data_IF_077821805124
#
_entry.id   IF_077821805124
#
_cell.length_a   1.000
_cell.length_b   1.000
_cell.length_c   1.000
_cell.angle_alpha   90.00
_cell.angle_beta   90.00
_cell.angle_gamma   90.00
#
_symmetry.space_group_name_H-M   'P 1'
#
loop_
_entity.id
_entity.type
_entity.pdbx_description
1 polymer ?
#
# COMPACT_ATOMS: atom_id res chain seq x y z
N UNK A 1 25.92 3.26 -24.82
CA UNK A 1 25.62 3.68 -22.98
C UNK A 1 24.52 4.25 -23.03
N UNK A 2 23.46 3.68 -22.42
CA UNK A 2 21.97 4.07 -21.94
C UNK A 2 22.31 5.19 -20.66
N UNK A 3 22.01 6.62 -20.80
CA UNK A 3 21.74 7.38 -20.23
C UNK A 3 20.84 6.99 -18.81
N UNK A 4 21.28 6.55 -17.59
CA UNK A 4 20.00 6.25 -16.44
C UNK A 4 19.86 8.36 -16.07
N UNK A 5 18.30 8.44 -16.29
CA UNK A 5 17.72 9.40 -15.96
C UNK A 5 17.25 9.71 -14.27
N UNK A 6 18.08 10.07 -13.89
CA UNK A 6 17.35 9.73 -12.87
C UNK A 6 16.67 10.70 -12.34
N UNK A 7 15.32 10.56 -11.85
CA UNK A 7 14.28 11.38 -11.75
C UNK A 7 13.97 11.27 -10.63
N UNK A 8 13.91 12.45 -9.99
CA UNK A 8 13.93 13.27 -8.11
C UNK A 8 12.28 12.68 -7.82
N UNK A 9 12.86 12.39 -6.23
CA UNK A 9 11.95 11.59 -5.25
C UNK A 9 11.09 12.63 -5.30
N UNK A 10 9.57 12.57 -5.86
CA UNK A 10 8.82 13.78 -5.56
C UNK A 10 7.60 12.70 -4.43
N UNK A 11 7.61 12.89 -3.01
CA UNK A 11 7.17 12.93 -2.19
C UNK A 11 6.33 11.52 -1.84
N UNK A 12 6.67 10.64 -1.92
CA UNK A 12 5.37 9.30 -1.90
C UNK A 12 4.92 8.72 -0.17
N UNK A 13 3.93 9.89 0.02
CA UNK A 13 3.21 9.57 1.37
C UNK A 13 3.39 7.93 1.54
N UNK A 14 3.96 7.41 2.54
CA UNK A 14 3.67 6.69 3.04
C UNK A 14 2.42 6.42 4.05
N UNK A 15 0.99 6.30 3.46
CA UNK A 15 -0.29 6.58 4.16
C UNK A 15 -0.44 4.95 5.23
N UNK A 16 0.07 5.43 6.66
CA UNK A 16 -0.20 4.12 7.77
C UNK A 16 -1.38 3.49 7.17
N UNK A 17 -0.65 2.11 6.52
CA UNK A 17 -1.65 1.02 6.35
C UNK A 17 -1.71 0.16 7.61
N UNK A 18 -2.82 0.76 8.37
CA UNK A 18 -3.24 -0.27 9.80
C UNK A 18 -3.68 -1.71 8.84
N UNK A 19 -2.78 -2.51 9.79
CA UNK A 19 -3.44 -3.68 9.04
C UNK A 19 -4.89 -4.25 9.88
N UNK A 20 -5.92 -3.85 9.71
CA UNK A 20 -6.73 -4.52 10.58
C UNK A 20 -7.95 -2.98 10.62
N UNK A 21 -8.93 -3.59 9.53
CA UNK A 21 -10.31 -2.82 9.47
C UNK A 21 -10.12 -0.98 9.28
N UNK A 22 -10.46 -0.65 8.17
CA UNK A 22 -11.15 0.62 8.05
C UNK A 22 -10.34 2.07 8.55
N UNK A 23 -9.82 2.90 8.11
CA UNK A 23 -9.77 4.28 8.15
C UNK A 23 -10.37 4.72 7.19
N UNK A 24 -11.07 5.29 7.07
CA UNK A 24 -11.66 6.56 6.69
C UNK A 24 -11.07 8.10 6.92
N UNK A 25 -10.81 8.36 6.24
CA UNK A 25 -10.08 10.14 6.28
C UNK A 25 -9.63 10.92 7.11
N UNK A 26 -8.28 10.31 7.21
CA UNK A 26 -7.09 11.52 7.36
C UNK A 26 -7.16 12.72 6.95
N UNK A 27 -7.98 13.55 6.42
CA UNK A 27 -7.40 14.69 5.33
C UNK A 27 -8.09 15.87 6.86
N UNK A 28 -7.27 16.63 6.71
CA UNK A 28 -7.97 18.19 7.72
C UNK A 28 -7.29 17.94 9.21
N UNK A 29 -6.29 18.60 9.42
CA UNK A 29 -5.84 19.24 10.55
C UNK A 29 -4.37 20.58 10.09
N UNK A 30 -4.93 21.59 9.39
CA UNK A 30 -4.53 22.71 9.42
C UNK A 30 -5.56 23.46 8.35
N UNK A 31 -5.70 25.03 9.39
CA UNK A 31 -5.99 26.17 9.11
C UNK A 31 -7.29 26.57 8.84
N UNK A 32 -7.76 28.08 8.71
CA UNK A 32 -8.69 28.27 10.16
C UNK A 32 -9.96 29.43 9.77
N UNK A 33 -10.79 29.46 10.68
CA UNK A 33 -12.08 29.86 10.70
C UNK A 33 -12.83 30.70 9.36
N UNK A 34 -13.83 30.29 8.64
CA UNK A 34 -14.47 31.15 7.94
C UNK A 34 -15.31 30.77 6.98
N UNK A 35 -16.82 30.99 7.54
CA UNK A 35 -17.87 30.85 6.85
C UNK A 35 -18.82 29.91 6.55
N UNK A 36 -20.25 29.40 7.05
CA UNK A 36 -21.08 29.18 7.00
C UNK A 36 -21.12 28.39 5.72
N UNK A 37 -21.30 27.04 5.59
CA UNK A 37 -22.45 26.33 4.58
C UNK A 37 -23.17 25.19 5.72
N UNK A 38 -24.93 25.04 5.33
CA UNK A 38 -25.09 24.26 6.34
C UNK A 38 -25.08 22.78 6.57
N UNK A 39 -24.68 21.97 6.73
CA UNK A 39 -24.95 20.42 6.59
C UNK A 39 -25.97 19.96 5.92
N UNK A 40 -26.24 18.88 4.85
CA UNK A 40 -27.04 18.09 4.50
C UNK A 40 -27.69 16.92 5.41
N UNK A 41 -28.93 16.66 5.87
CA UNK A 41 -29.38 15.70 6.77
C UNK A 41 -28.90 14.19 6.49
N UNK A 42 -28.62 13.74 8.08
CA UNK A 42 -28.45 12.47 8.12
C UNK A 42 -29.45 11.36 7.89
N UNK A 43 -28.93 10.60 7.00
CA UNK A 43 -30.11 9.61 7.54
C UNK A 43 -28.91 7.85 6.94
N UNK A 44 -29.02 7.23 8.22
CA UNK A 44 -28.05 6.04 8.35
C UNK A 44 -27.34 6.15 9.49
N UNK A 45 -28.35 5.63 10.41
CA UNK A 45 -27.94 5.47 11.79
C UNK A 45 -26.92 4.17 11.73
N UNK A 46 -25.58 4.11 11.85
CA UNK A 46 -24.77 3.04 11.70
C UNK A 46 -24.31 2.91 13.40
N UNK A 47 -24.94 1.60 13.47
CA UNK A 47 -24.72 0.83 15.05
C UNK A 47 -23.43 0.84 15.65
N UNK A 48 -22.98 1.57 16.23
CA UNK A 48 -22.29 2.27 17.32
C UNK A 48 -21.57 1.40 17.91
N UNK A 49 -20.66 -0.32 17.00
CA UNK A 49 -19.76 -0.59 17.53
C UNK A 49 -18.21 -0.42 16.42
N UNK A 50 -17.81 0.98 16.10
CA UNK A 50 -16.51 1.20 16.06
C UNK A 50 -15.88 1.50 17.48
N UNK A 51 -15.55 0.06 17.92
CA UNK A 51 -14.24 0.49 18.84
C UNK A 51 -12.68 0.91 18.24
N UNK A 52 -12.54 1.94 18.82
CA UNK A 52 -11.11 2.85 18.40
C UNK A 52 -10.12 1.71 18.74
N UNK A 53 -9.71 0.67 17.91
CA UNK A 53 -8.61 -0.24 18.33
C UNK A 53 -7.54 0.82 17.99
N UNK A 54 -7.50 1.51 18.94
CA UNK A 54 -5.57 1.80 18.83
C UNK A 54 -4.91 0.84 19.54
N UNK A 55 -3.95 0.16 18.36
CA UNK A 55 -2.90 -0.70 18.47
C UNK A 55 -1.80 -0.34 19.57
N UNK A 56 -1.60 -1.20 20.30
CA UNK A 56 -0.26 -0.73 21.15
C UNK A 56 0.58 -0.10 20.83
N UNK A 57 1.60 0.49 20.90
CA UNK A 57 2.86 0.37 20.74
C UNK A 57 3.90 -0.32 20.63
N UNK A 58 3.54 -1.64 21.12
CA UNK A 58 4.24 -3.15 21.29
C UNK A 58 3.79 -3.95 20.24
N UNK A 59 2.27 -3.94 19.93
CA UNK A 59 2.26 -4.85 18.35
C UNK A 59 1.98 -3.56 17.45
N UNK A 60 2.61 -2.34 16.97
CA UNK A 60 2.85 -1.37 16.36
C UNK A 60 4.15 -2.00 15.62
N UNK A 61 5.13 -1.53 16.99
CA UNK A 61 6.62 -2.27 16.96
C UNK A 61 6.78 -3.39 16.50
N UNK A 62 6.45 -4.52 16.60
CA UNK A 62 6.12 -5.98 16.36
C UNK A 62 5.53 -6.30 15.08
N UNK A 63 4.58 -5.61 14.41
CA UNK A 63 4.27 -5.25 13.35
C UNK A 63 5.59 -4.82 12.22
N UNK A 64 5.92 -3.83 12.54
CA UNK A 64 6.96 -3.24 11.37
C UNK A 64 8.14 -3.84 11.41
N UNK A 65 8.36 -4.47 12.71
CA UNK A 65 9.81 -5.73 13.04
C UNK A 65 9.95 -6.58 12.07
N UNK A 66 8.64 -7.20 12.11
CA UNK A 66 8.04 -8.37 10.87
C UNK A 66 8.52 -8.24 9.30
N UNK A 67 7.74 -6.92 9.16
CA UNK A 67 7.20 -6.63 8.08
C UNK A 67 8.58 -5.98 7.14
N UNK A 68 9.51 -5.38 8.04
CA UNK A 68 10.58 -4.94 7.56
C UNK A 68 11.99 -5.07 7.65
N UNK A 69 11.84 -6.17 8.51
CA UNK A 69 12.87 -7.10 9.17
C UNK A 69 14.21 -6.50 10.07
N UNK A 70 13.53 -5.03 10.60
CA UNK A 70 14.33 -4.17 11.32
C UNK A 70 14.35 -4.61 13.24
N UNK A 71 14.98 -3.84 13.71
CA UNK A 71 14.77 -4.18 15.59
C UNK A 71 13.88 -3.95 15.66
N UNK A 72 13.01 -5.11 16.44
CA UNK A 72 11.44 -4.36 17.42
C UNK A 72 11.56 -3.67 18.53
N UNK A 73 12.87 -3.66 18.88
CA UNK A 73 13.39 -2.57 20.37
C UNK A 73 13.58 -1.81 19.89
N UNK A 74 14.02 -1.04 18.73
CA UNK A 74 14.51 0.12 18.36
C UNK A 74 13.28 0.80 17.56
N UNK A 75 12.71 0.26 17.20
CA UNK A 75 11.12 1.20 16.74
C UNK A 75 10.34 0.67 17.55
N UNK A 76 10.05 0.31 18.87
CA UNK A 76 9.37 0.41 19.93
C UNK A 76 9.97 1.89 20.92
N UNK A 77 11.41 1.74 20.63
CA UNK A 77 12.00 3.10 21.41
C UNK A 77 11.29 4.39 20.38
N UNK A 78 11.87 3.93 19.31
CA UNK A 78 10.71 5.34 18.58
C UNK A 78 9.28 5.67 19.32
N UNK A 79 8.71 5.21 18.88
CA UNK A 79 7.23 5.23 19.13
C UNK A 79 7.06 5.62 20.92
N UNK A 80 7.82 4.39 21.92
CA UNK A 80 7.27 5.36 23.12
C UNK A 80 8.16 6.65 23.21
N UNK A 81 9.22 7.18 22.38
CA UNK A 81 9.60 8.53 22.04
C UNK A 81 8.58 9.40 21.64
N UNK A 82 7.40 8.95 21.52
CA UNK A 82 6.71 10.09 20.83
C UNK A 82 6.80 10.20 18.71
N UNK A 83 7.94 9.86 18.77
CA UNK A 83 8.36 9.87 17.24
C UNK A 83 7.17 9.95 16.30
N UNK A 84 6.64 10.61 15.28
CA UNK A 84 5.97 10.82 14.68
C UNK A 84 5.85 8.93 13.63
N UNK A 85 4.85 8.62 13.27
CA UNK A 85 4.75 6.95 13.00
C UNK A 85 4.40 6.90 11.48
N UNK A 86 5.03 7.82 10.97
CA UNK A 86 4.93 7.85 9.15
C UNK A 86 6.64 8.10 9.32
N UNK A 87 7.23 8.80 10.06
CA UNK A 87 8.67 8.57 9.76
C UNK A 87 9.30 7.27 10.50
N UNK A 88 8.66 6.85 11.59
CA UNK A 88 8.79 5.29 11.98
C UNK A 88 8.62 4.38 11.09
N UNK A 89 7.64 4.77 10.42
CA UNK A 89 7.66 3.58 8.93
C UNK A 89 8.05 3.44 7.95
N UNK A 90 8.18 4.98 7.58
CA UNK A 90 9.32 5.41 6.55
C UNK A 90 11.09 4.92 6.91
N UNK A 91 11.42 5.14 7.92
CA UNK A 91 12.77 4.70 8.14
C UNK A 91 12.71 3.01 8.54
N UNK A 92 11.54 2.17 8.54
CA UNK A 92 11.96 1.22 9.12
C UNK A 92 11.91 0.37 7.20
N UNK A 93 11.53 1.08 6.47
CA UNK A 93 11.47 0.14 4.90
C UNK A 93 12.65 1.02 4.49
N UNK A 94 13.04 2.17 4.94
CA UNK A 94 14.68 2.53 4.51
C UNK A 94 15.87 1.69 5.00
N UNK A 95 15.60 1.26 6.30
CA UNK A 95 16.05 0.43 6.41
C UNK A 95 16.52 -1.32 5.99
N UNK A 96 15.34 -1.78 5.65
CA UNK A 96 15.58 -2.62 4.80
C UNK A 96 15.64 -3.01 3.60
N UNK A 97 15.63 -1.29 2.59
CA UNK A 97 16.42 -1.57 1.42
C UNK A 97 17.54 -0.84 1.55
N UNK A 98 18.16 -0.33 2.52
CA UNK A 98 19.59 0.13 2.36
C UNK A 98 20.46 -0.88 3.31
N UNK A 99 19.53 -1.68 3.96
CA UNK A 99 20.41 -2.47 4.91
C UNK A 99 21.29 -2.28 5.73
N UNK A 100 20.91 -0.65 6.02
CA UNK A 100 21.29 0.15 7.18
C UNK A 100 20.29 -0.44 8.65
N UNK A 101 20.74 0.29 9.64
CA UNK A 101 20.41 -0.40 11.28
C UNK A 101 18.76 0.99 11.11
N UNK A 102 17.89 0.41 11.64
CA UNK A 102 16.66 1.64 11.51
C UNK A 102 17.14 2.81 12.59
N UNK A 103 17.76 2.61 13.49
CA UNK A 103 18.39 3.95 14.11
C UNK A 103 19.42 4.66 13.13
N UNK A 104 20.26 4.32 12.06
CA UNK A 104 20.87 4.87 11.45
C UNK A 104 20.04 6.04 10.69
N UNK A 105 19.08 5.41 10.27
CA UNK A 105 17.98 6.14 9.15
C UNK A 105 17.31 7.52 10.05
N UNK A 106 17.06 6.76 11.46
CA UNK A 106 16.38 7.92 12.14
C UNK A 106 17.19 8.63 12.51
N UNK A 107 18.49 8.95 12.55
CA UNK A 107 18.74 9.48 13.02
C UNK A 107 19.49 10.62 12.27
N UNK A 108 19.53 9.92 10.26
CA UNK A 108 19.24 10.81 9.30
C UNK A 108 18.25 11.72 9.64
N UNK A 109 16.83 11.53 9.73
CA UNK A 109 15.83 11.79 10.05
C UNK A 109 16.15 13.41 11.27
N UNK A 110 16.31 12.77 12.14
CA UNK A 110 16.57 13.93 13.49
C UNK A 110 17.79 15.02 13.01
N UNK A 111 18.67 14.82 12.58
CA UNK A 111 19.62 15.59 11.65
C UNK A 111 18.69 16.78 10.56
N UNK A 112 17.49 16.58 10.24
CA UNK A 112 16.66 17.22 9.76
C UNK A 112 16.91 17.15 7.96
N UNK A 113 17.48 16.29 7.58
CA UNK A 113 17.33 15.70 6.43
C UNK A 113 15.23 15.25 6.06
N UNK A 114 15.36 15.72 4.71
CA UNK A 114 14.18 15.22 3.85
C UNK A 114 14.16 13.91 3.47
N UNK A 115 13.12 13.05 2.94
CA UNK A 115 13.25 11.43 2.27
C UNK A 115 13.75 11.54 1.72
N UNK A 116 13.28 12.59 0.70
CA UNK A 116 14.41 12.72 -0.65
C UNK A 116 15.97 12.70 -0.02
N UNK A 117 16.36 13.61 0.59
CA UNK A 117 17.58 13.14 0.67
C UNK A 117 18.51 11.98 1.23
N UNK A 118 17.46 11.50 2.56
CA UNK A 118 18.00 10.52 2.98
C UNK A 118 18.03 9.02 1.85
N UNK A 119 17.19 9.37 1.07
CA UNK A 119 17.31 8.20 -0.22
C UNK A 119 18.16 8.33 -1.04
N UNK A 120 18.92 9.42 -1.50
CA UNK A 120 19.69 10.12 -2.16
C UNK A 120 20.97 9.36 -1.30
N UNK A 121 21.31 10.06 -0.08
CA UNK A 121 22.58 9.47 0.53
C UNK A 121 22.78 7.71 0.48
N UNK A 122 21.33 7.18 0.85
CA UNK A 122 21.63 6.01 1.10
C UNK A 122 21.56 4.80 -0.18
N UNK A 123 21.38 5.70 -1.23
CA UNK A 123 21.59 5.32 -2.56
C UNK A 123 20.09 4.28 -3.18
N UNK A 124 18.75 4.74 -2.14
CA UNK A 124 17.66 4.03 -2.45
C UNK A 124 16.98 4.61 -3.97
N UNK A 125 16.32 3.83 -4.54
CA UNK A 125 16.04 3.94 -5.89
C UNK A 125 14.09 4.16 -5.84
N UNK A 126 13.36 4.98 -6.41
CA UNK A 126 12.17 4.93 -6.63
C UNK A 126 11.56 3.49 -6.42
N UNK A 127 11.87 3.16 -7.60
CA UNK A 127 12.12 1.50 -7.84
C UNK A 127 12.30 0.43 -7.06
N UNK A 128 13.24 0.83 -6.02
CA UNK A 128 13.28 -0.34 -4.89
C UNK A 128 12.18 0.16 -3.89
N UNK A 129 11.35 1.58 -3.60
CA UNK A 129 10.25 1.94 -2.45
C UNK A 129 9.62 1.28 -3.06
N UNK A 130 8.82 1.61 -4.55
CA UNK A 130 7.87 0.72 -5.30
C UNK A 130 7.79 -0.79 -5.14
N UNK A 131 8.78 -1.48 -5.40
CA UNK A 131 8.94 -3.32 -5.14
C UNK A 131 8.13 -3.09 -3.43
N UNK A 132 9.04 -2.60 -2.46
CA UNK A 132 8.77 -3.16 -0.94
C UNK A 132 7.06 -2.58 -1.02
N UNK A 133 6.60 -1.17 -1.72
CA UNK A 133 4.97 -0.96 -1.31
C UNK A 133 4.57 -2.23 -1.94
N UNK A 134 4.85 -2.72 -3.12
CA UNK A 134 3.87 -3.94 -3.85
C UNK A 134 4.05 -4.86 -3.38
N UNK A 135 5.19 -5.19 -2.65
CA UNK A 135 4.71 -6.86 -1.79
C UNK A 135 4.48 -6.32 -0.38
N UNK A 136 3.53 -5.30 -0.22
CA UNK A 136 3.24 -4.50 1.21
C UNK A 136 1.49 -5.01 0.96
N UNK A 137 0.95 -4.57 -0.75
CA UNK A 137 -0.25 -5.15 -1.08
C UNK A 137 -0.34 -6.12 -1.25
N UNK A 138 0.33 -7.35 -2.01
CA UNK A 138 0.18 -8.70 -2.23
C UNK A 138 0.33 -9.39 -1.14
N UNK A 139 1.20 -9.04 0.32
CA UNK A 139 0.66 -9.45 1.51
C UNK A 139 -0.85 -9.37 1.67
N UNK A 140 -1.49 -8.20 1.64
CA UNK A 140 -2.72 -7.29 2.20
C UNK A 140 -3.74 -8.78 1.33
N UNK A 141 -3.47 -8.73 0.06
CA UNK A 141 -4.20 -9.66 -0.46
C UNK A 141 -4.30 -11.09 -0.07
N UNK A 142 -2.87 -10.90 -0.05
CA UNK A 142 -2.76 -13.11 0.21
C UNK A 142 -3.28 -13.25 1.77
N UNK A 143 -3.14 -11.93 2.92
CA UNK A 143 -3.82 -12.18 3.93
C UNK A 143 -5.38 -12.09 3.89
N UNK A 144 -6.51 -11.39 3.22
CA UNK A 144 -7.93 -11.85 2.61
C UNK A 144 -8.08 -13.33 2.28
N UNK A 145 -6.98 -14.11 1.80
CA UNK A 145 -7.10 -15.59 0.97
C UNK A 145 -8.03 -15.36 0.17
N UNK A 146 -7.97 -13.93 -0.79
CA UNK A 146 -8.66 -14.20 -2.35
C UNK A 146 -7.70 -14.97 -3.25
N UNK A 147 -6.52 -15.13 -3.29
CA UNK A 147 -5.36 -15.46 -4.28
C UNK A 147 -4.33 -15.95 -3.00
N UNK A 148 -4.16 -17.22 -2.90
CA UNK A 148 -2.52 -17.90 -1.75
C UNK A 148 -1.42 -17.24 -2.49
N UNK A 149 -0.62 -17.07 -1.69
CA UNK A 149 0.53 -16.27 -1.76
C UNK A 149 1.96 -16.97 -2.70
N UNK A 150 1.45 -17.96 -2.85
CA UNK A 150 2.60 -18.94 -4.47
C UNK A 150 2.00 -17.63 -5.44
N UNK A 151 0.65 -17.95 -5.99
CA UNK A 151 0.25 -17.53 -7.11
C UNK A 151 0.26 -15.87 -6.48
N UNK A 152 0.04 -15.11 -5.89
CA UNK A 152 0.26 -13.81 -6.28
C UNK A 152 1.88 -13.45 -6.37
N UNK A 153 2.82 -14.02 -5.58
CA UNK A 153 3.79 -13.44 -6.31
C UNK A 153 4.20 -13.88 -7.46
N UNK A 154 3.92 -15.45 -8.05
CA UNK A 154 4.48 -15.13 -9.41
C UNK A 154 3.28 -14.71 -10.35
N UNK A 155 2.44 -14.16 -10.31
CA UNK A 155 1.97 -13.33 -10.69
C UNK A 155 2.38 -11.52 -10.72
N UNK A 156 3.33 -11.24 -9.92
CA UNK A 156 3.63 -10.02 -9.67
C UNK A 156 4.85 -10.38 -10.32
N UNK A 157 6.05 -11.43 -10.14
CA UNK A 157 6.98 -11.54 -10.80
C UNK A 157 6.40 -11.93 -11.92
N UNK A 158 5.65 -12.22 -12.70
CA UNK A 158 5.16 -11.82 -14.19
C UNK A 158 5.22 -10.74 -14.75
N UNK A 159 4.59 -9.96 -14.09
CA UNK A 159 4.65 -8.22 -14.24
C UNK A 159 3.38 -8.00 -14.09
N UNK A 160 2.12 -8.82 -13.60
CA UNK A 160 1.55 -7.88 -13.28
C UNK A 160 1.31 -7.54 -11.81
N UNK A 161 0.32 -6.00 -11.58
CA UNK A 161 0.26 -4.98 -11.19
C UNK A 161 -0.42 -5.94 -9.67
N UNK A 162 -0.05 -5.51 -8.58
CA UNK A 162 -0.82 -6.30 -7.37
C UNK A 162 -2.24 -6.09 -7.45
N UNK A 163 -2.75 -4.60 -7.69
CA UNK A 163 -4.12 -4.25 -7.87
C UNK A 163 -5.14 -5.27 -8.91
N UNK A 164 -4.27 -5.73 -10.19
CA UNK A 164 -4.81 -6.56 -11.09
C UNK A 164 -4.77 -7.87 -9.89
N UNK A 165 -3.72 -8.06 -9.57
CA UNK A 165 -4.25 -9.88 -8.64
C UNK A 165 -5.13 -9.54 -7.98
N UNK A 166 -5.07 -8.63 -7.08
CA UNK A 166 -6.23 -8.24 -5.73
C UNK A 166 -7.89 -8.20 -6.82
N UNK A 167 -7.74 -7.38 -7.59
CA UNK A 167 -9.40 -7.49 -8.73
C UNK A 167 -9.86 -8.99 -9.26
N UNK A 168 -8.48 -9.46 -9.85
CA UNK A 168 -8.99 -10.92 -10.42
C UNK A 168 -9.14 -11.75 -9.39
N UNK A 169 -8.46 -11.90 -8.33
CA UNK A 169 -8.79 -12.82 -6.94
C UNK A 169 -10.09 -12.62 -6.88
N UNK A 170 -10.23 -11.43 -6.15
CA UNK A 170 -11.76 -11.62 -5.40
C UNK A 170 -12.94 -11.96 -6.79
N UNK A 171 -13.06 -11.28 -8.14
CA UNK A 171 -13.26 -12.03 -9.14
C UNK A 171 -13.72 -13.69 -9.34
N UNK A 172 -12.30 -14.38 -9.00
CA UNK A 172 -11.82 -15.39 -9.18
C UNK A 172 -13.01 -16.38 -8.48
N UNK A 173 -12.48 -15.93 -7.29
CA UNK A 173 -12.81 -16.29 -6.12
C UNK A 173 -14.81 -16.57 -5.73
N UNK A 174 -15.06 -15.75 -6.18
CA UNK A 174 -16.24 -15.32 -6.12
C UNK A 174 -17.41 -16.25 -7.01
N UNK A 175 -16.57 -16.27 -8.75
CA UNK A 175 -17.03 -17.07 -9.56
C UNK A 175 -16.85 -18.76 -9.74
N UNK A 176 -15.52 -18.76 -8.91
CA UNK A 176 -14.88 -20.28 -8.51
C UNK A 176 -14.15 -20.17 -9.70
N UNK A 177 -13.63 -19.17 -10.84
CA UNK A 177 -12.54 -19.53 -11.89
C UNK A 177 -11.15 -19.66 -11.81
N UNK A 178 -9.95 -19.82 -12.36
CA UNK A 178 -8.91 -19.35 -12.55
C UNK A 178 -8.57 -18.26 -12.18
N UNK A 179 -7.26 -17.27 -11.56
CA UNK A 179 -7.45 -16.28 -11.35
C UNK A 179 -6.60 -15.56 -12.75
N UNK A 180 -5.95 -16.53 -13.56
CA UNK A 180 -5.51 -16.49 -14.45
C UNK A 180 -6.37 -15.78 -15.40
N UNK A 181 -7.21 -16.84 -15.94
CA UNK A 181 -9.03 -16.87 -16.90
C UNK A 181 -9.19 -14.99 -16.54
N UNK A 182 -9.45 -15.01 -15.63
CA UNK A 182 -9.73 -13.57 -15.25
C UNK A 182 -9.08 -12.70 -15.20
N UNK A 183 -7.61 -12.62 -15.08
CA UNK A 183 -6.91 -11.65 -15.40
C UNK A 183 -6.49 -11.57 -17.04
N UNK A 184 -6.32 -12.46 -18.00
CA UNK A 184 -6.61 -12.42 -19.12
C UNK A 184 -7.82 -12.04 -19.52
N UNK A 185 -8.93 -12.24 -18.91
CA UNK A 185 -10.26 -11.16 -19.47
C UNK A 185 -9.81 -9.71 -19.82
N UNK A 186 -9.15 -9.17 -18.87
CA UNK A 186 -8.50 -7.66 -18.67
C UNK A 186 -8.18 -7.10 -19.65
N UNK A 187 -8.62 -6.16 -20.54
CA UNK A 187 -7.88 -5.63 -21.36
C UNK A 187 -7.75 -4.29 -21.25
N UNK A 188 -7.61 -3.12 -22.48
CA UNK A 188 -7.36 -1.85 -22.36
C UNK A 188 -9.14 -1.25 -22.42
N UNK A 189 -9.73 -1.53 -23.12
CA UNK A 189 -11.17 -1.11 -23.34
C UNK A 189 -12.06 -1.47 -22.29
N UNK A 190 -12.10 -2.08 -21.61
CA UNK A 190 -12.88 -3.00 -20.00
C UNK A 190 -12.44 -2.35 -18.87
N UNK A 191 -13.10 -2.01 -17.44
CA UNK A 191 -12.80 -2.07 -16.78
C UNK A 191 -13.04 -3.58 -15.72
N UNK A 192 -12.12 -3.04 -14.35
CA UNK A 192 -12.53 -4.58 -13.65
C UNK A 192 -14.07 -5.01 -13.06
N UNK A 193 -14.92 -3.93 -12.95
CA UNK A 193 -16.28 -3.91 -13.19
C UNK A 193 -16.98 -4.80 -14.54
N UNK A 194 -16.37 -4.46 -15.68
CA UNK A 194 -17.20 -5.06 -16.62
C UNK A 194 -16.34 -6.53 -16.77
N UNK A 195 -15.05 -6.99 -16.24
CA UNK A 195 -14.86 -8.11 -16.25
C UNK A 195 -15.61 -8.75 -15.67
N UNK A 196 -16.04 -8.10 -14.49
CA UNK A 196 -16.65 -8.95 -12.85
C UNK A 196 -18.34 -9.21 -13.64
N UNK A 197 -18.48 -8.49 -14.07
CA UNK A 197 -20.31 -8.42 -14.83
C UNK A 197 -20.44 -9.95 -16.16
N UNK A 198 -18.65 -9.65 -16.90
CA UNK A 198 -18.65 -10.85 -17.87
C UNK A 198 -18.57 -12.44 -17.11
N UNK A 199 -17.94 -12.74 -15.82
CA UNK A 199 -17.96 -13.56 -14.88
C UNK A 199 -19.31 -13.93 -14.01
N UNK A 200 -20.07 -13.04 -14.21
CA UNK A 200 -21.52 -12.96 -13.54
C UNK A 200 -21.04 -13.04 -12.00
N UNK A 201 -20.29 -11.90 -11.86
CA UNK A 201 -20.04 -10.97 -9.79
C UNK A 201 -20.39 -10.10 -10.08
N UNK A 202 -21.00 -9.47 -8.94
CA UNK A 202 -21.47 -8.31 -8.58
C UNK A 202 -20.06 -7.20 -8.23
N UNK A 203 -20.51 -6.29 -9.55
CA UNK A 203 -19.15 -5.17 -9.70
C UNK A 203 -18.75 -4.47 -8.53
N UNK A 204 -19.97 -4.58 -7.40
CA UNK A 204 -19.27 -3.88 -6.57
C UNK A 204 -18.45 -4.14 -5.51
N UNK A 205 -18.12 -5.83 -5.35
CA UNK A 205 -17.34 -6.46 -5.04
C UNK A 205 -15.91 -5.70 -5.45
N UNK A 206 -15.49 -5.38 -6.62
CA UNK A 206 -14.14 -4.92 -7.08
C UNK A 206 -14.12 -3.53 -6.23
N UNK A 207 -12.83 -3.31 -5.63
CA UNK A 207 -12.36 -1.77 -5.85
C UNK A 207 -12.95 -0.42 -6.54
N UNK A 208 -13.42 0.35 -6.56
CA UNK A 208 -13.21 1.63 -7.62
C UNK A 208 -12.11 2.06 -8.03
N UNK A 209 -12.20 1.73 -9.78
CA UNK A 209 -10.49 2.44 -10.29
C UNK A 209 -10.17 3.62 -9.42
N UNK A 210 -9.20 4.29 -8.97
CA UNK A 210 -8.91 5.25 -9.13
C UNK A 210 -8.42 5.72 -10.57
N UNK A 211 -8.75 7.59 -10.62
CA UNK A 211 -8.72 7.57 -12.47
C UNK A 211 -7.26 7.28 -13.04
N UNK A 212 -7.72 6.84 -14.26
CA UNK A 212 -6.62 5.45 -14.29
C UNK A 212 -5.35 6.32 -15.15
N UNK A 213 -4.27 5.46 -14.23
CA UNK A 213 -2.99 5.06 -14.63
C UNK A 213 -3.07 4.31 -15.95
N UNK A 214 -2.47 4.25 -17.12
CA UNK A 214 -2.58 3.05 -18.17
C UNK A 214 -2.24 1.78 -17.29
N UNK A 215 -2.97 1.01 -18.02
CA UNK A 215 -2.79 -0.19 -17.41
C UNK A 215 -1.28 -0.95 -17.93
N UNK A 216 -0.59 -1.43 -16.88
CA UNK A 216 0.72 -2.07 -16.79
C UNK A 216 0.18 -3.29 -18.38
N UNK A 217 1.03 -2.85 -19.33
CA UNK A 217 0.91 -4.24 -20.41
C UNK A 217 1.07 -5.11 -19.75
N UNK A 218 0.27 -6.40 -20.36
CA UNK A 218 0.63 -7.98 -19.78
C UNK A 218 2.10 -8.11 -20.39
N UNK A 219 2.55 -8.78 -19.70
CA UNK A 219 4.00 -9.13 -19.49
C UNK A 219 3.19 -10.09 -21.05
N UNK A 220 4.26 -9.85 -21.82
CA UNK A 220 4.32 -10.54 -23.31
C UNK A 220 4.34 -12.11 -23.08
N UNK A 221 3.47 -12.95 -23.18
CA UNK A 221 4.18 -14.70 -23.64
C UNK A 221 5.16 -14.14 -24.14
N UNK A 222 6.69 -14.59 -23.48
CA UNK A 222 7.44 -15.36 -24.47
C UNK A 222 7.42 -16.46 -25.16
N UNK A 223 7.57 -16.28 -26.81
CA UNK A 223 7.45 -16.91 -27.96
C UNK A 223 8.56 -17.59 -27.95
#
# INVERSE_FOLDING_TARGET
>A
MKRSTRRNVVGITLGVLIVSGSIGSLAHAHEPAGHTAAPPPAHGQMDSAHANVQMSSEEIAKHLSEMFNVSETEVKQAIDAKKDLFDVGQAAMFAKISGKSFNDVMAMRDSGKTWEQIGDALNIMEDDVQRELDKIEIMHITMRGDVDGKTANALYEEGYAPRDIDAAGIIAKASGKDVREVLERKTMKNSWKDVAKAFGVDPALVKPERPDGPPTPHPSTKE
#
